data_IF_056685081617
#
_entry.id   IF_056685081617
#
_cell.length_a   1.000
_cell.length_b   1.000
_cell.length_c   1.000
_cell.angle_alpha   90.00
_cell.angle_beta   90.00
_cell.angle_gamma   90.00
#
_symmetry.space_group_name_H-M   'P 1'
#
loop_
_entity.id
_entity.type
_entity.pdbx_description
1 polymer ?
#
# COMPACT_ATOMS: atom_id res chain seq x y z
N UNK A 1 2.87 0.12 35.40
CA UNK A 1 2.91 0.86 34.60
C UNK A 1 1.43 1.09 34.28
N UNK A 2 1.09 2.47 33.95
CA UNK A 2 -0.57 2.34 33.84
C UNK A 2 -0.76 1.89 31.86
N UNK A 3 -1.71 0.96 32.33
CA UNK A 3 -2.35 0.73 30.89
C UNK A 3 -3.08 2.14 30.39
N UNK A 4 -2.09 3.04 29.46
CA UNK A 4 -2.83 3.94 28.39
C UNK A 4 -3.69 3.29 27.58
N UNK A 5 -5.46 3.59 28.26
CA UNK A 5 -6.26 2.69 26.97
C UNK A 5 -5.90 3.24 26.00
N UNK A 6 -5.40 2.18 25.25
CA UNK A 6 -5.13 2.23 24.08
C UNK A 6 -5.90 2.44 23.09
N UNK A 7 -6.40 3.50 22.36
CA UNK A 7 -7.86 3.88 21.99
C UNK A 7 -7.84 3.82 20.72
N UNK A 8 -8.97 2.68 19.97
CA UNK A 8 -9.32 2.73 18.64
C UNK A 8 -9.25 3.74 18.06
N UNK A 9 -8.06 3.34 16.46
CA UNK A 9 -8.14 4.07 15.95
C UNK A 9 -7.54 3.76 14.33
N UNK A 10 -8.08 4.15 13.35
CA UNK A 10 -7.69 3.83 11.90
C UNK A 10 -7.04 5.20 11.67
N UNK A 11 -6.05 5.18 10.87
CA UNK A 11 -5.55 6.63 10.75
C UNK A 11 -6.05 6.66 9.09
N UNK A 12 -6.02 5.93 8.50
CA UNK A 12 -6.54 6.27 6.85
C UNK A 12 -8.35 6.85 6.81
N UNK A 13 -8.88 6.13 8.14
CA UNK A 13 -10.62 6.23 7.90
C UNK A 13 -10.36 7.22 8.43
N UNK A 14 -9.76 8.00 9.71
CA UNK A 14 -10.05 9.09 10.15
C UNK A 14 -9.72 10.69 9.39
N UNK A 15 -8.43 10.39 8.45
CA UNK A 15 -8.40 11.01 7.16
C UNK A 15 -9.12 11.50 6.22
N UNK A 16 -10.00 10.24 5.76
CA UNK A 16 -10.32 10.11 4.75
C UNK A 16 -12.01 10.32 4.97
N UNK A 17 -12.87 9.72 6.38
CA UNK A 17 -14.05 9.43 6.67
C UNK A 17 -14.64 10.75 6.66
N UNK A 18 -13.53 11.55 7.51
CA UNK A 18 -14.26 12.94 7.78
C UNK A 18 -14.43 14.23 6.57
N UNK A 19 -13.47 14.00 6.02
CA UNK A 19 -13.42 15.18 5.16
C UNK A 19 -14.18 14.77 3.75
N UNK A 20 -14.47 12.81 3.94
CA UNK A 20 -15.71 12.68 2.55
C UNK A 20 -16.94 13.06 2.97
N UNK A 21 -17.50 13.41 3.94
CA UNK A 21 -18.93 14.31 4.52
C UNK A 21 -18.72 15.45 4.84
N UNK A 22 -17.50 16.10 4.98
CA UNK A 22 -17.66 17.86 5.19
C UNK A 22 -17.48 18.27 4.07
N UNK A 23 -16.54 17.57 3.59
CA UNK A 23 -15.80 18.49 2.04
C UNK A 23 -15.94 17.68 1.49
N UNK A 24 -17.16 16.92 0.36
CA UNK A 24 -16.67 15.87 -0.60
C UNK A 24 -15.86 16.35 -1.83
N UNK A 25 -16.58 17.51 -2.24
CA UNK A 25 -15.65 17.77 -3.75
C UNK A 25 -14.49 18.66 -3.73
N UNK A 26 -13.79 19.00 -2.37
CA UNK A 26 -12.69 19.55 -2.10
C UNK A 26 -11.17 18.84 -3.00
N UNK A 27 -10.96 19.17 -3.43
CA UNK A 27 -9.18 18.25 -4.19
C UNK A 27 -8.55 17.31 -3.32
N UNK A 28 -8.25 16.54 -2.63
CA UNK A 28 -7.58 16.10 -2.20
C UNK A 28 -6.10 15.98 -2.59
N UNK A 29 -5.88 15.92 -3.58
CA UNK A 29 -4.19 15.33 -4.71
C UNK A 29 -4.43 15.77 -5.96
N UNK A 30 -3.59 15.91 -6.07
CA UNK A 30 -3.31 16.29 -7.60
C UNK A 30 -2.18 15.79 -8.16
N UNK A 31 -2.05 15.33 -9.55
CA UNK A 31 -0.92 15.09 -9.96
C UNK A 31 -0.81 15.14 -11.58
N UNK A 32 -0.17 15.00 -12.58
CA UNK A 32 0.17 15.97 -13.62
C UNK A 32 -0.91 15.74 -14.61
N UNK A 33 -1.60 14.52 -14.70
CA UNK A 33 -2.38 14.53 -15.37
C UNK A 33 -4.01 14.28 -14.96
N UNK A 34 -4.09 14.25 -13.49
CA UNK A 34 -5.51 14.39 -12.60
C UNK A 34 -5.77 15.00 -11.36
N UNK A 35 -6.73 15.03 -11.26
CA UNK A 35 -7.27 15.60 -9.73
C UNK A 35 -8.34 14.70 -8.99
N UNK A 36 -8.13 14.39 -7.62
CA UNK A 36 -9.11 13.30 -7.07
C UNK A 36 -9.87 14.23 -5.63
N UNK A 37 -10.71 14.41 -6.00
CA UNK A 37 -11.44 14.78 -4.67
C UNK A 37 -11.48 13.90 -3.35
N UNK A 38 -11.75 14.32 -2.19
CA UNK A 38 -12.60 13.27 -1.10
C UNK A 38 -13.30 12.31 -1.15
N UNK A 39 -14.51 12.73 -2.10
CA UNK A 39 -15.54 11.71 -2.10
C UNK A 39 -14.67 10.39 -3.03
N UNK A 40 -14.10 10.87 -4.15
CA UNK A 40 -13.60 9.50 -4.89
C UNK A 40 -12.41 9.15 -4.41
N UNK A 41 -11.80 9.98 -3.71
CA UNK A 41 -10.69 9.13 -2.49
C UNK A 41 -11.18 8.25 -1.89
N UNK A 42 -12.05 8.47 -1.06
CA UNK A 42 -13.08 7.07 -0.17
C UNK A 42 -13.33 6.54 -0.98
N UNK A 43 -13.65 6.09 -2.36
CA UNK A 43 -14.28 5.27 -2.94
C UNK A 43 -13.05 4.40 -3.46
N UNK A 44 -12.33 5.05 -3.98
CA UNK A 44 -11.09 4.08 -4.54
C UNK A 44 -10.03 3.64 -3.22
N UNK A 45 -10.20 4.08 -2.48
CA UNK A 45 -9.53 3.51 -1.11
C UNK A 45 -10.43 2.36 -0.67
N UNK A 46 -11.27 2.46 -0.79
CA UNK A 46 -12.52 1.19 -0.05
C UNK A 46 -12.66 0.14 -1.10
N UNK A 47 -12.80 0.71 -2.57
CA UNK A 47 -12.37 -0.67 -3.68
C UNK A 47 -11.25 -1.25 -3.46
N UNK A 48 -10.32 -0.52 -3.47
CA UNK A 48 -8.89 -1.57 -3.39
C UNK A 48 -8.58 -1.98 -2.26
N UNK A 49 -9.11 -1.82 -0.80
CA UNK A 49 -9.45 -2.14 0.43
C UNK A 49 -10.19 -3.80 0.41
N UNK A 50 -11.09 -3.71 -0.93
CA UNK A 50 -12.18 -4.84 -0.69
C UNK A 50 -11.17 -6.06 -1.40
N UNK A 51 -10.72 -5.21 -2.71
CA UNK A 51 -10.04 -6.28 -3.88
C UNK A 51 -8.75 -7.07 -3.10
N UNK A 52 -7.84 -6.07 -2.05
CA UNK A 52 -6.78 -6.85 -2.00
C UNK A 52 -6.98 -8.09 -0.92
N UNK A 53 -8.23 -8.38 -0.10
CA UNK A 53 -8.49 -8.98 0.83
C UNK A 53 -8.83 -10.50 -0.31
N UNK A 54 -9.52 -10.24 -1.60
CA UNK A 54 -10.45 -11.48 -2.54
C UNK A 54 -8.64 -11.59 -2.76
N UNK A 55 -7.94 -10.57 -3.13
CA UNK A 55 -6.29 -11.47 -3.39
C UNK A 55 -5.70 -12.13 -2.97
N UNK A 56 -6.28 -12.12 -1.24
CA UNK A 56 -5.60 -13.49 -0.62
C UNK A 56 -4.54 -12.72 1.00
N UNK A 57 -4.75 -11.55 0.77
CA UNK A 57 -3.82 -10.95 2.07
C UNK A 57 -4.94 -10.57 3.00
N UNK A 58 -4.09 -10.60 4.04
CA UNK A 58 -5.05 -10.49 5.44
C UNK A 58 -4.50 -8.89 6.23
N UNK A 59 -5.17 -9.11 7.62
CA UNK A 59 -4.52 -7.63 8.19
C UNK A 59 -3.35 -8.04 9.10
N UNK A 60 -2.39 -7.39 8.83
CA UNK A 60 -1.17 -7.19 8.91
C UNK A 60 -0.03 -7.64 7.95
N UNK A 61 -0.49 -8.28 6.91
CA UNK A 61 0.37 -8.73 6.00
C UNK A 61 1.01 -7.43 5.73
N UNK A 62 2.09 -7.19 5.29
CA UNK A 62 3.12 -6.53 4.62
C UNK A 62 3.32 -5.98 2.96
N UNK A 63 3.25 -4.99 2.58
CA UNK A 63 2.96 -4.78 1.23
C UNK A 63 4.15 -4.19 0.86
N UNK A 64 5.26 -4.05 -0.58
CA UNK A 64 6.15 -3.14 -0.51
C UNK A 64 5.34 -1.94 -1.65
N UNK A 65 5.03 -0.33 -1.89
CA UNK A 65 4.53 0.22 -2.57
C UNK A 65 5.95 1.21 -3.16
N UNK A 66 6.80 0.73 -4.26
CA UNK A 66 7.50 1.06 -5.11
C UNK A 66 6.66 1.57 -6.62
N UNK A 67 6.34 2.82 -6.38
CA UNK A 67 5.32 4.05 -7.39
C UNK A 67 5.81 4.90 -7.52
N UNK A 68 6.28 5.65 -8.54
CA UNK A 68 6.28 7.10 -9.03
C UNK A 68 5.13 7.93 -8.45
N UNK A 69 5.94 9.04 -8.04
CA UNK A 69 4.46 10.30 -7.56
C UNK A 69 2.99 10.47 -8.57
N UNK A 70 1.89 9.69 -8.35
CA UNK A 70 0.54 9.63 -8.85
C UNK A 70 -0.33 9.74 -8.06
N UNK A 71 -1.77 10.07 -8.12
CA UNK A 71 -2.76 9.96 -7.21
C UNK A 71 -3.29 8.06 -6.91
N UNK A 72 -2.43 6.99 -7.59
CA UNK A 72 -2.82 5.50 -7.13
C UNK A 72 -1.59 5.39 -6.18
N UNK A 73 -0.56 6.45 -6.02
CA UNK A 73 0.14 5.78 -4.30
C UNK A 73 -0.38 6.57 -3.12
N UNK A 74 -1.37 7.21 -3.41
CA UNK A 74 -2.16 7.84 -2.12
C UNK A 74 -3.32 6.93 -1.31
N UNK A 75 -4.26 6.54 -2.96
CA UNK A 75 -5.20 5.18 -2.74
C UNK A 75 -4.91 3.94 -2.56
N UNK A 76 -3.50 3.56 -2.68
CA UNK A 76 -2.94 2.26 -2.39
C UNK A 76 -2.23 2.36 -0.90
N UNK A 77 -1.98 3.35 -0.79
CA UNK A 77 -0.81 3.44 0.72
C UNK A 77 -2.25 3.57 1.61
N UNK A 78 -2.98 4.37 1.81
CA UNK A 78 -4.34 5.14 2.55
C UNK A 78 -5.31 3.17 2.81
N UNK A 79 -5.49 2.98 1.65
CA UNK A 79 -5.93 1.61 1.40
C UNK A 79 -5.65 0.50 1.90
N UNK A 80 -4.38 0.42 2.47
CA UNK A 80 -3.68 -0.70 2.82
C UNK A 80 -3.64 0.02 4.48
N UNK A 81 -3.35 0.62 4.81
CA UNK A 81 -3.98 1.26 5.92
C UNK A 81 -5.20 1.16 6.58
N UNK A 82 -6.49 1.50 5.72
CA UNK A 82 -7.96 1.21 6.22
C UNK A 82 -7.74 -0.26 6.43
N UNK A 83 -7.28 -0.80 5.60
CA UNK A 83 -7.43 -2.62 5.29
C UNK A 83 -6.36 -3.55 6.97
N UNK A 84 -5.76 -2.76 7.50
CA UNK A 84 -4.76 -2.92 8.54
C UNK A 84 -3.63 -3.86 7.86
N UNK A 85 -3.29 -3.91 6.64
CA UNK A 85 -2.32 -4.37 5.85
C UNK A 85 -1.09 -3.22 5.93
N UNK A 86 0.01 -3.65 6.09
CA UNK A 86 0.94 -2.60 6.44
C UNK A 86 1.81 -2.40 5.01
N UNK A 87 1.72 -1.31 4.49
CA UNK A 87 2.31 -0.48 4.06
C UNK A 87 3.97 -0.38 3.82
N UNK A 88 4.87 -0.57 2.69
CA UNK A 88 6.39 -0.44 3.07
C UNK A 88 6.36 0.38 1.55
N UNK A 89 6.82 1.98 2.11
CA UNK A 89 7.07 3.34 0.85
C UNK A 89 8.59 2.83 0.29
N UNK A 90 8.83 2.51 -0.37
CA UNK A 90 10.67 2.37 -0.65
C UNK A 90 10.51 3.38 -2.18
N UNK A 91 11.55 4.02 -1.93
CA UNK A 91 11.75 4.82 -3.05
C UNK A 91 12.14 4.02 -4.93
N UNK A 92 11.68 4.41 -5.72
CA UNK A 92 11.78 3.80 -6.91
C UNK A 92 13.24 3.98 -8.21
N UNK A 93 14.13 4.68 -7.42
CA UNK A 93 15.43 4.83 -7.92
C UNK A 93 16.53 3.60 -7.05
N UNK A 94 15.95 3.12 -6.30
CA UNK A 94 16.54 2.09 -5.57
C UNK A 94 17.17 1.06 -6.56
N UNK A 95 18.71 0.61 -6.30
CA UNK A 95 19.16 -0.89 -6.86
C UNK A 95 18.20 -2.07 -6.69
N UNK A 96 18.18 -2.68 -7.87
CA UNK A 96 17.31 -4.51 -7.31
C UNK A 96 17.92 -5.08 -5.92
N UNK A 97 19.13 -5.09 -5.56
CA UNK A 97 19.69 -5.83 -4.58
C UNK A 97 18.72 -5.30 -3.38
N UNK A 98 18.93 -4.05 -3.41
CA UNK A 98 18.06 -3.33 -1.98
C UNK A 98 16.77 -3.75 -2.16
N UNK A 99 15.92 -3.30 -3.15
CA UNK A 99 14.77 -3.66 -3.26
C UNK A 99 13.97 -5.44 -2.79
N UNK A 100 14.93 -6.63 -3.20
CA UNK A 100 14.98 -7.88 -3.09
C UNK A 100 15.38 -8.13 -1.61
N UNK A 101 16.40 -7.36 -1.07
CA UNK A 101 16.66 -7.35 0.66
C UNK A 101 15.51 -6.59 0.79
N UNK A 102 15.20 -5.57 1.22
CA UNK A 102 13.56 -4.55 1.58
C UNK A 102 12.10 -6.09 1.36
N UNK A 103 12.37 -7.00 0.69
CA UNK A 103 11.30 -8.07 0.69
C UNK A 103 11.34 -9.23 1.21
N UNK A 104 12.71 -9.37 1.21
CA UNK A 104 13.37 -10.78 2.26
C UNK A 104 12.88 -10.19 3.44
N UNK A 105 13.41 -8.79 4.07
CA UNK A 105 13.87 -8.69 5.52
C UNK A 105 11.90 -7.94 6.04
N UNK A 106 11.20 -7.49 5.22
CA UNK A 106 10.05 -7.24 5.85
C UNK A 106 8.91 -8.49 5.32
N UNK A 107 9.37 -9.89 4.65
CA UNK A 107 8.65 -10.89 4.50
C UNK A 107 6.98 -10.61 3.63
N UNK A 108 7.40 -9.55 3.00
CA UNK A 108 6.04 -8.54 2.14
C UNK A 108 5.28 -10.11 1.89
N UNK A 109 4.04 -9.66 1.27
CA UNK A 109 3.47 -10.57 0.57
C UNK A 109 2.61 -10.06 -0.85
N UNK A 110 2.83 -9.01 -1.11
CA UNK A 110 2.56 -8.30 -2.36
C UNK A 110 3.57 -6.68 -2.18
N UNK A 111 3.91 -6.66 -3.52
CA UNK A 111 4.25 -5.40 -4.24
C UNK A 111 3.43 -4.81 -5.03
N UNK A 112 3.28 -3.59 -5.53
CA UNK A 112 2.48 -2.33 -5.65
C UNK A 112 4.12 -1.63 -6.40
N UNK A 113 3.64 -1.34 -7.72
CA UNK A 113 5.13 -1.38 -8.40
C UNK A 113 4.35 -0.57 -10.12
N UNK A 114 4.61 0.91 -9.92
CA UNK A 114 4.82 1.64 -11.72
C UNK A 114 5.42 0.41 -12.55
N UNK A 115 4.53 0.88 -13.96
CA UNK A 115 4.96 -0.14 -14.92
C UNK A 115 6.16 -0.14 -15.17
N UNK A 116 6.78 1.08 -15.23
CA UNK A 116 8.43 0.88 -15.81
C UNK A 116 9.48 0.14 -14.82
N UNK A 117 8.82 -0.29 -13.64
CA UNK A 117 9.78 -1.37 -12.42
C UNK A 117 8.88 -2.44 -12.52
N UNK A 118 8.09 -2.71 -13.29
CA UNK A 118 8.00 -4.68 -12.98
C UNK A 118 8.25 -5.26 -13.57
N UNK A 119 9.16 -4.92 -14.39
CA UNK A 119 10.17 -6.32 -14.68
C UNK A 119 11.22 -6.57 -13.81
N UNK A 120 11.58 -5.52 -13.45
CA UNK A 120 12.82 -5.19 -11.99
C UNK A 120 12.18 -6.74 -10.83
N UNK A 121 10.54 -6.29 -10.41
CA UNK A 121 9.91 -7.33 -9.29
C UNK A 121 9.66 -8.73 -9.79
N UNK A 122 9.48 -8.68 -10.88
CA UNK A 122 9.48 -10.40 -11.90
C UNK A 122 10.61 -11.04 -11.40
N UNK A 123 11.83 -10.45 -12.10
CA UNK A 123 13.12 -10.42 -11.46
C UNK A 123 13.48 -10.93 -10.24
N UNK A 124 13.08 -10.30 -9.49
CA UNK A 124 12.95 -10.43 -7.69
C UNK A 124 12.52 -11.85 -7.54
N UNK A 125 11.08 -11.19 -7.97
CA UNK A 125 10.24 -12.72 -7.46
C UNK A 125 10.47 -14.16 -8.19
N UNK A 126 10.63 -13.98 -9.44
CA UNK A 126 12.02 -15.54 -9.81
C UNK A 126 13.10 -15.64 -8.59
N UNK A 127 13.83 -15.26 -8.08
CA UNK A 127 15.01 -15.41 -7.15
C UNK A 127 14.25 -15.20 -5.32
N UNK A 128 12.93 -15.44 -5.66
CA UNK A 128 12.70 -15.62 -4.06
C UNK A 128 12.32 -17.02 -3.84
N UNK A 129 12.44 -17.91 -2.29
CA UNK A 129 11.91 -18.74 -2.39
C UNK A 129 10.22 -18.44 -2.25
N UNK A 130 9.28 -17.57 -2.03
CA UNK A 130 8.35 -17.49 -1.11
C UNK A 130 7.46 -16.60 -2.75
N UNK A 131 5.73 -17.54 -2.55
CA UNK A 131 5.46 -16.80 -3.62
C UNK A 131 4.79 -15.49 -3.15
N UNK A 132 4.91 -14.51 -3.84
CA UNK A 132 4.68 -12.67 -3.67
C UNK A 132 3.76 -12.57 -4.97
N UNK A 133 2.93 -11.52 -4.51
CA UNK A 133 1.66 -10.67 -5.54
C UNK A 133 2.66 -9.64 -5.96
N UNK A 134 2.44 -9.47 -7.04
CA UNK A 134 2.26 -8.23 -7.91
C UNK A 134 1.40 -7.75 -8.73
N UNK A 135 1.46 -6.77 -8.68
CA UNK A 135 -0.04 -5.33 -8.78
C UNK A 135 0.92 -4.23 -9.40
N UNK A 136 0.31 -3.66 -10.81
CA UNK A 136 1.28 -2.82 -11.71
C UNK A 136 0.33 -2.18 -12.23
N UNK A 137 0.18 -0.58 -12.04
CA UNK A 137 -0.18 0.14 -12.91
C UNK A 137 0.20 -0.14 -14.58
N UNK A 138 -1.07 -0.31 -15.11
CA UNK A 138 -1.30 -0.37 -16.38
C UNK A 138 -1.26 -1.77 -16.73
N UNK A 139 -2.08 -2.61 -16.48
CA UNK A 139 -1.37 -3.86 -16.17
C UNK A 139 -2.96 -4.25 -17.18
N UNK A 140 -2.39 -4.26 -18.56
CA UNK A 140 -2.55 -5.48 -19.89
C UNK A 140 -2.24 -6.97 -18.85
N UNK A 141 -3.28 -7.64 -18.69
CA UNK A 141 -3.36 -8.94 -18.41
C UNK A 141 -1.70 -9.89 -18.52
N UNK A 142 -0.84 -9.36 -18.57
CA UNK A 142 0.52 -9.59 -18.67
C UNK A 142 0.68 -10.84 -17.62
N UNK A 143 0.18 -12.23 -18.00
CA UNK A 143 0.46 -13.33 -17.81
C UNK A 143 2.19 -13.60 -18.67
N UNK A 144 3.05 -13.15 -17.67
CA UNK A 144 4.55 -13.26 -18.83
C UNK A 144 4.97 -14.29 -17.94
N UNK A 145 4.96 -15.68 -18.38
CA UNK A 145 5.60 -17.21 -17.53
C UNK A 145 5.76 -17.39 -16.66
N UNK A 146 4.28 -18.00 -16.12
CA UNK A 146 3.37 -18.74 -14.85
C UNK A 146 3.48 -17.14 -13.82
N UNK A 147 4.07 -16.17 -14.31
CA UNK A 147 3.79 -14.74 -13.30
C UNK A 147 2.48 -14.16 -13.45
N UNK A 148 1.67 -14.02 -12.56
CA UNK A 148 0.56 -14.02 -12.69
C UNK A 148 0.74 -12.29 -11.84
N UNK A 149 0.48 -11.14 -12.80
CA UNK A 149 0.15 -9.52 -12.68
C UNK A 149 -0.98 -9.04 -12.71
N UNK A 150 -1.36 -8.96 -11.45
CA UNK A 150 -2.48 -7.75 -11.30
C UNK A 150 -2.51 -6.33 -11.43
N UNK A 151 -3.49 -5.92 -12.36
CA UNK A 151 -3.79 -4.77 -12.50
C UNK A 151 -4.55 -3.66 -11.65
N UNK A 152 -3.50 -2.79 -11.49
CA UNK A 152 -4.00 -2.05 -10.31
C UNK A 152 -5.15 -1.13 -10.25
N UNK A 153 -5.50 -0.95 -11.92
CA UNK A 153 -6.56 -0.33 -11.83
C UNK A 153 -8.20 -0.62 -11.34
N UNK A 154 -7.98 -2.31 -11.92
CA UNK A 154 -9.01 -2.74 -11.62
C UNK A 154 -9.47 -3.25 -10.43
N UNK A 155 -8.02 -2.78 -8.99
CA UNK A 155 -8.10 -2.96 -7.80
C UNK A 155 -9.19 -1.62 -7.46
N UNK A 156 -8.82 -0.46 -8.02
CA UNK A 156 -9.06 0.81 -7.70
C UNK A 156 -10.46 1.45 -7.86
N UNK A 157 -10.83 0.77 -9.36
CA UNK A 157 -12.30 1.27 -9.83
C UNK A 157 -13.32 -0.34 -9.76
N UNK A 158 -13.20 -0.85 -8.90
CA UNK A 158 -14.21 -1.26 -8.58
C UNK A 158 -15.24 -1.37 -7.39
N UNK A 159 -16.62 -1.27 -8.05
CA UNK A 159 -17.68 -1.08 -8.06
C UNK A 159 -18.03 -1.33 -6.41
N UNK A 160 -17.21 -2.24 -5.29
CA UNK A 160 -17.45 -2.90 -4.37
C UNK A 160 -16.51 -2.30 -3.53
N UNK A 161 -17.31 -1.04 -2.76
CA UNK A 161 -16.63 -0.25 -1.52
C UNK A 161 -17.37 -0.07 -0.52
N UNK A 162 -17.47 -1.40 0.08
CA UNK A 162 -19.06 -1.30 1.20
C UNK A 162 -17.59 -1.77 2.10
N UNK A 163 -16.47 -1.69 1.88
CA UNK A 163 -15.62 -2.02 2.75
C UNK A 163 -16.11 -1.11 4.67
N UNK A 164 -15.74 -1.99 5.81
CA UNK A 164 -15.52 -0.69 6.87
C UNK A 164 -14.21 -1.31 6.95
N UNK A 165 -13.40 0.04 7.61
CA UNK A 165 -11.90 0.28 7.97
C UNK A 165 -11.57 -1.34 9.32
N UNK A 166 -10.60 -2.07 8.84
CA UNK A 166 -10.26 -2.82 10.26
C UNK A 166 -10.40 -1.86 11.05
N UNK A 167 -10.58 -2.93 12.22
CA UNK A 167 -10.39 -2.55 13.51
C UNK A 167 -8.43 -2.02 14.29
N UNK A 168 -7.64 -1.22 14.58
CA UNK A 168 -6.69 -0.72 15.01
C UNK A 168 -7.03 -0.17 16.06
N UNK A 169 -5.86 -0.18 16.39
CA UNK A 169 -5.72 0.86 17.58
C UNK A 169 -4.47 2.18 17.30
N UNK A 170 -4.45 3.07 18.23
CA UNK A 170 -3.30 4.26 18.12
C UNK A 170 -2.12 3.62 18.36
N UNK A 171 -1.75 2.53 18.61
CA UNK A 171 -0.34 1.93 18.87
C UNK A 171 -0.33 0.84 18.19
N UNK A 172 -0.83 0.38 17.29
CA UNK A 172 -1.12 -0.66 16.35
C UNK A 172 0.12 -0.08 15.26
N UNK A 173 0.82 -1.47 14.47
CA UNK A 173 1.86 -0.77 13.07
C UNK A 173 0.80 -0.58 12.23
N UNK A 174 1.28 1.11 11.29
CA UNK A 174 0.98 1.37 10.37
C UNK A 174 1.12 1.28 9.20
N UNK A 175 2.62 1.63 9.36
CA UNK A 175 3.75 1.65 8.02
C UNK A 175 4.82 1.68 8.01
N UNK A 176 5.90 1.21 7.32
CA UNK A 176 6.83 0.92 7.74
C UNK A 176 7.79 1.58 6.40
N UNK A 177 8.93 2.20 7.29
CA UNK A 177 9.88 3.46 6.22
C UNK A 177 11.51 2.58 6.24
N UNK A 178 12.11 2.77 5.20
CA UNK A 178 13.38 2.01 5.23
C UNK A 178 14.01 3.31 5.33
N UNK A 179 15.77 2.99 6.24
CA UNK A 179 16.50 4.31 6.16
C UNK A 179 17.52 3.86 5.90
N UNK A 180 18.79 4.33 5.31
CA UNK A 180 20.06 4.05 5.22
C UNK A 180 20.55 3.95 6.38
N UNK A 181 21.03 2.51 6.84
CA UNK A 181 21.59 2.20 8.30
C UNK A 181 23.34 2.37 7.96
N UNK A 182 23.60 2.94 8.94
CA UNK A 182 25.01 3.11 9.39
C UNK A 182 25.94 1.94 9.08
N UNK A 183 25.51 0.81 9.11
CA UNK A 183 26.08 -0.93 9.00
C UNK A 183 25.80 -1.23 7.42
N UNK A 184 25.39 0.02 6.54
CA UNK A 184 25.41 -0.75 4.71
C UNK A 184 24.01 -1.29 4.56
N UNK A 185 23.64 -2.09 5.37
CA UNK A 185 22.05 -2.03 4.93
C UNK A 185 21.00 -1.67 5.44
N UNK A 186 20.00 -1.49 4.77
CA UNK A 186 18.89 -0.42 5.18
C UNK A 186 18.00 -1.52 6.27
N UNK A 187 17.81 -0.51 7.48
CA UNK A 187 16.91 -0.62 8.58
C UNK A 187 15.20 0.44 8.59
N UNK A 188 14.34 -0.73 8.75
CA UNK A 188 13.32 -0.47 9.15
C UNK A 188 12.75 0.32 10.02
N UNK A 189 12.05 1.17 10.10
CA UNK A 189 11.36 1.92 11.44
C UNK A 189 9.92 1.58 10.92
N UNK A 190 9.03 1.70 12.19
CA UNK A 190 8.05 1.06 12.36
C UNK A 190 7.62 2.39 13.14
N UNK A 191 6.50 2.90 12.11
CA UNK A 191 4.96 3.46 12.43
C UNK A 191 4.13 3.18 12.99
N UNK A 192 3.36 3.58 14.15
CA UNK A 192 2.14 3.38 14.50
C UNK A 192 0.71 4.33 14.16
N UNK A 193 -0.19 3.91 14.17
CA UNK A 193 -1.11 4.90 13.53
C UNK A 193 -1.47 6.27 14.51
N UNK A 194 -1.03 6.24 15.62
CA UNK A 194 -0.70 7.67 16.20
C UNK A 194 0.16 8.56 15.69
N UNK A 195 0.96 8.30 14.71
CA UNK A 195 2.13 9.07 14.94
C UNK A 195 2.08 9.10 12.80
N UNK A 196 0.85 9.18 12.23
CA UNK A 196 0.16 9.29 11.59
C UNK A 196 -0.51 10.63 11.32
#
# INVERSE_FOLDING_TARGET
>A
MKQEDNKEFNAAYDLIHQNSIKIPYKIAFIDDDQTINYSNLSKKVKSFSNQIFKLGLKEKDRIIICMFDCINFPITFLGSIWSNIIPICVNTMLPKQDLEYMLRDSQAKAVICSKDLLEVFIEIKNSLDNEILIISEEGEKVTTNNNKVYDLSFLINSNEYNLNPSQTFESSECFWLYSSGSTGKPKATIHIHKSF
#
